data_IF_949123993699
#
_entry.id   IF_949123993699
#
_cell.length_a   1.000
_cell.length_b   1.000
_cell.length_c   1.000
_cell.angle_alpha   90.00
_cell.angle_beta   90.00
_cell.angle_gamma   90.00
#
_symmetry.space_group_name_H-M   'P 1'
#
loop_
_entity.id
_entity.type
_entity.pdbx_description
1 polymer ?
#
# COMPACT_ATOMS: atom_id res chain seq x y z
N UNK A 1 6.53 25.05 4.90
CA UNK A 1 6.54 24.58 3.38
C UNK A 1 6.13 23.40 3.72
N UNK A 2 5.49 23.24 3.07
CA UNK A 2 5.10 21.70 2.88
C UNK A 2 6.21 21.65 1.77
N UNK A 3 6.44 21.82 1.52
CA UNK A 3 7.58 21.61 0.43
C UNK A 3 6.25 20.45 -0.32
N UNK A 4 6.94 20.05 -1.35
CA UNK A 4 6.46 19.11 -2.58
C UNK A 4 6.29 17.67 -1.63
N UNK A 5 5.62 17.37 -2.35
CA UNK A 5 5.01 15.67 -1.60
C UNK A 5 6.45 15.10 -1.86
N UNK A 6 6.28 14.75 -0.19
CA UNK A 6 7.26 13.38 -0.32
C UNK A 6 7.21 12.15 -0.77
N UNK A 7 8.29 11.33 -1.46
CA UNK A 7 8.05 10.56 -2.32
C UNK A 7 9.07 9.52 -1.56
N UNK A 8 8.93 8.40 -1.32
CA UNK A 8 9.72 7.32 -0.56
C UNK A 8 9.66 6.27 -1.87
N UNK A 9 11.19 5.15 -2.00
CA UNK A 9 10.46 4.60 -2.96
C UNK A 9 10.91 2.87 -1.89
N UNK A 10 10.15 1.70 -1.98
CA UNK A 10 10.59 0.60 -1.09
C UNK A 10 11.57 0.11 -2.20
N UNK A 11 12.55 -1.18 -1.26
CA UNK A 11 13.81 -1.77 -2.41
C UNK A 11 13.09 -2.66 -3.59
N UNK A 12 11.55 -2.93 -3.22
CA UNK A 12 11.22 -3.43 -4.46
C UNK A 12 10.66 -2.75 -5.90
N UNK A 13 11.10 -0.97 -5.63
CA UNK A 13 10.67 -0.47 -6.08
C UNK A 13 8.96 0.34 -6.75
N UNK A 14 8.24 -0.29 -5.51
CA UNK A 14 7.24 0.16 -5.45
C UNK A 14 7.74 1.66 -4.79
N UNK A 15 6.82 3.19 -4.82
CA UNK A 15 6.93 4.39 -4.98
C UNK A 15 5.80 4.88 -4.19
N UNK A 16 5.25 5.65 -3.05
CA UNK A 16 4.49 6.27 -2.51
C UNK A 16 4.90 7.45 -1.95
N UNK A 17 3.68 8.18 -1.56
CA UNK A 17 3.77 9.63 -1.47
C UNK A 17 3.44 10.11 0.21
N UNK A 18 4.03 11.24 0.60
CA UNK A 18 3.50 10.90 2.31
C UNK A 18 1.93 11.15 2.19
N UNK A 19 1.27 11.22 1.58
CA UNK A 19 -0.31 11.50 1.78
C UNK A 19 -0.60 9.96 2.09
N UNK A 20 0.16 8.81 1.06
CA UNK A 20 -0.11 7.68 1.63
C UNK A 20 0.39 6.87 2.72
N UNK A 21 1.46 7.34 2.91
CA UNK A 21 1.80 7.26 4.07
C UNK A 21 0.99 7.49 5.31
N UNK A 22 0.62 8.75 5.69
CA UNK A 22 -0.51 9.56 6.58
C UNK A 22 -1.44 8.16 6.69
N UNK A 23 -2.01 7.62 5.51
CA UNK A 23 -3.37 7.27 5.44
C UNK A 23 -3.58 5.52 5.76
N UNK A 24 -2.08 5.73 5.71
CA UNK A 24 -1.79 3.66 6.20
C UNK A 24 -1.47 4.06 7.53
N UNK A 25 -0.70 4.77 8.44
CA UNK A 25 -0.69 5.26 9.86
C UNK A 25 -1.91 5.15 10.07
N UNK A 26 -3.39 6.27 9.81
CA UNK A 26 -4.35 6.39 10.53
C UNK A 26 -5.08 4.92 9.95
N UNK A 27 -5.15 4.59 8.86
CA UNK A 27 -5.67 2.77 8.79
C UNK A 27 -5.30 1.43 9.60
N UNK A 28 -4.12 1.88 10.24
CA UNK A 28 -3.86 0.45 11.09
C UNK A 28 -4.05 1.04 12.54
N UNK A 29 -3.93 2.07 12.70
CA UNK A 29 -4.50 2.72 14.52
C UNK A 29 -6.11 1.92 14.30
N UNK A 30 -6.83 2.83 13.10
CA UNK A 30 -8.34 2.36 13.36
C UNK A 30 -8.61 1.41 13.12
N UNK A 31 -8.00 0.52 12.67
CA UNK A 31 -8.75 -0.84 12.47
C UNK A 31 -8.44 -1.86 13.91
N UNK A 32 -7.49 -1.91 14.24
CA UNK A 32 -6.90 -2.09 15.66
C UNK A 32 -6.26 -3.58 15.70
N UNK A 33 -6.08 -3.90 14.09
CA UNK A 33 -5.76 -5.51 13.26
C UNK A 33 -4.38 -6.00 13.75
N UNK A 34 -3.61 -4.87 14.48
CA UNK A 34 -1.97 -5.54 14.57
C UNK A 34 -1.42 -5.33 15.73
N UNK A 35 -2.95 -5.80 16.52
CA UNK A 35 -2.83 -6.25 17.90
C UNK A 35 -3.20 -7.91 18.05
N UNK A 36 -3.17 -8.53 17.01
CA UNK A 36 -3.73 -9.59 16.68
C UNK A 36 -2.87 -10.89 16.27
N UNK A 37 -1.43 -10.22 15.71
CA UNK A 37 -0.50 -11.00 14.98
C UNK A 37 -0.35 -10.89 13.34
N UNK A 38 -1.71 -9.55 13.13
CA UNK A 38 -1.72 -9.37 11.90
C UNK A 38 -1.12 -8.50 11.48
N UNK A 39 -0.86 -8.32 10.18
CA UNK A 39 0.11 -6.83 9.76
C UNK A 39 -1.00 -6.80 8.16
N UNK A 40 -0.97 -5.46 7.53
CA UNK A 40 -1.57 -5.04 6.63
C UNK A 40 -1.05 -5.34 5.18
N UNK A 41 -1.92 -6.50 4.25
CA UNK A 41 -1.49 -6.47 2.91
C UNK A 41 -1.82 -5.62 1.79
N UNK A 42 -1.11 -5.31 0.95
CA UNK A 42 -1.31 -4.19 0.23
C UNK A 42 -1.55 -4.97 -1.19
N UNK A 43 -3.10 -4.83 -1.70
CA UNK A 43 -3.45 -5.28 -3.00
C UNK A 43 -3.34 -4.53 -4.12
N UNK A 44 -3.54 -4.71 -5.59
CA UNK A 44 -3.37 -4.16 -6.66
C UNK A 44 -4.85 -4.71 -7.13
N UNK A 45 -5.43 -3.56 -7.61
CA UNK A 45 -6.79 -3.97 -8.01
C UNK A 45 -7.02 -2.86 -9.49
N UNK A 46 -7.07 -3.24 -10.89
CA UNK A 46 -7.09 -2.75 -11.74
C UNK A 46 -8.62 -2.99 -12.44
N UNK A 47 -9.88 -2.12 -12.67
CA UNK A 47 -10.80 -2.13 -13.29
C UNK A 47 -10.94 -2.63 -14.47
N UNK A 48 -11.39 -3.87 -14.72
CA UNK A 48 -11.44 -4.71 -15.93
C UNK A 48 -13.15 -4.17 -17.03
N UNK A 49 -14.04 -3.18 -16.32
CA UNK A 49 -15.14 -2.54 -17.25
C UNK A 49 -15.70 -1.54 -16.22
N UNK A 50 -16.69 -0.86 -16.49
CA UNK A 50 -17.14 -0.17 -16.00
C UNK A 50 -16.61 1.52 -16.53
N UNK A 51 -17.44 2.53 -15.53
CA UNK A 51 -16.41 3.48 -15.65
C UNK A 51 -14.64 3.87 -15.65
N UNK A 52 -14.73 3.12 -14.64
CA UNK A 52 -13.46 3.14 -13.78
C UNK A 52 -12.15 2.08 -14.44
N UNK A 53 -12.88 1.73 -15.99
CA UNK A 53 -12.06 0.76 -16.62
C UNK A 53 -10.69 1.10 -16.76
N UNK A 54 -9.57 0.36 -16.66
CA UNK A 54 -8.10 0.68 -17.11
C UNK A 54 -7.32 1.45 -15.90
N UNK A 55 -8.88 2.22 -14.91
CA UNK A 55 -7.77 2.92 -13.28
C UNK A 55 -7.18 1.82 -12.71
N UNK A 56 -6.24 2.28 -12.16
CA UNK A 56 -5.70 0.71 -11.32
C UNK A 56 -5.72 1.68 -9.51
N UNK A 57 -5.89 0.80 -8.40
CA UNK A 57 -6.43 1.26 -7.17
C UNK A 57 -5.63 0.22 -6.32
N UNK A 58 -5.24 0.61 -5.28
CA UNK A 58 -4.79 -0.14 -4.10
C UNK A 58 -5.93 -0.24 -3.06
N UNK A 59 -5.92 -2.06 -2.21
CA UNK A 59 -6.63 -1.85 -1.28
C UNK A 59 -5.77 -2.85 0.35
N UNK A 60 -6.08 -2.46 0.85
CA UNK A 60 -5.40 -2.79 2.45
C UNK A 60 -6.08 -3.80 3.09
N UNK A 61 -6.21 -4.78 3.73
CA UNK A 61 -6.41 -6.02 4.53
C UNK A 61 -5.79 -6.19 5.31
N UNK A 62 -6.13 -6.71 6.35
CA UNK A 62 -5.28 -7.45 7.57
C UNK A 62 -4.92 -8.93 7.32
N UNK A 63 -3.77 -9.55 7.34
CA UNK A 63 -3.36 -10.93 6.82
C UNK A 63 -2.56 -11.77 7.95
N UNK A 64 -2.80 -12.71 8.57
CA UNK A 64 -1.72 -13.33 9.36
C UNK A 64 -0.07 -13.35 9.33
N UNK A 65 0.40 -13.11 9.72
CA UNK A 65 1.93 -12.73 9.71
C UNK A 65 2.66 -14.20 9.88
N UNK A 66 1.44 -15.42 10.27
CA UNK A 66 2.69 -16.28 9.84
C UNK A 66 2.93 -17.14 8.92
N UNK A 67 2.04 -16.60 7.93
CA UNK A 67 2.00 -17.12 6.62
C UNK A 67 2.42 -16.44 5.23
N UNK A 68 3.76 -15.35 5.79
CA UNK A 68 4.38 -14.17 4.81
C UNK A 68 5.85 -14.77 5.00
N UNK A 69 6.55 -14.40 3.94
CA UNK A 69 7.93 -14.60 3.79
C UNK A 69 8.75 -13.51 4.12
N UNK A 70 9.85 -13.21 5.31
CA UNK A 70 10.58 -11.85 5.72
C UNK A 70 10.81 -11.07 4.43
N UNK A 71 11.13 -11.29 3.20
CA UNK A 71 11.63 -10.79 2.30
C UNK A 71 10.49 -10.00 1.41
N UNK A 72 8.92 -10.50 2.01
CA UNK A 72 7.74 -10.02 1.29
C UNK A 72 7.35 -9.06 1.97
N UNK A 73 7.88 -8.64 3.26
CA UNK A 73 7.35 -7.34 4.17
C UNK A 73 7.90 -6.15 4.24
N UNK A 74 8.10 -4.90 4.04
CA UNK A 74 8.54 -3.94 3.52
C UNK A 74 7.83 -3.03 5.12
N UNK A 75 8.28 -2.09 4.82
CA UNK A 75 8.29 -0.85 6.34
C UNK A 75 7.77 0.39 5.33
N UNK A 76 6.39 0.79 5.50
CA UNK A 76 6.11 2.09 5.33
C UNK A 76 5.92 3.24 6.80
N UNK A 77 6.92 4.18 6.58
CA UNK A 77 6.64 4.86 8.14
C UNK A 77 7.15 3.57 8.68
N UNK A 78 6.70 3.41 9.73
CA UNK A 78 7.24 2.23 10.66
C UNK A 78 6.02 0.96 10.85
N UNK A 79 5.38 1.16 9.99
CA UNK A 79 4.28 0.09 9.53
C UNK A 79 4.83 -1.43 8.93
N UNK A 80 4.31 -2.61 9.30
CA UNK A 80 5.54 -3.75 8.27
C UNK A 80 4.27 -4.11 7.24
N UNK A 81 4.23 -3.99 6.22
CA UNK A 81 3.02 -4.05 5.09
C UNK A 81 3.41 -5.56 4.27
N UNK A 82 2.94 -6.52 3.68
CA UNK A 82 2.71 -7.37 3.38
C UNK A 82 3.01 -7.07 1.67
N UNK A 83 3.68 -7.28 0.75
CA UNK A 83 3.70 -6.93 -0.69
C UNK A 83 3.85 -8.33 -1.86
N UNK A 84 2.91 -8.95 -1.90
CA UNK A 84 2.75 -10.22 -2.63
C UNK A 84 3.65 -9.69 -3.51
N UNK A 85 4.71 -11.41 -4.72
CA UNK A 85 5.33 -11.05 -6.06
C UNK A 85 3.93 -10.60 -6.78
N UNK A 86 3.20 -10.88 -6.92
CA UNK A 86 2.04 -10.06 -8.06
C UNK A 86 2.05 -8.67 -7.89
N UNK A 87 1.97 -7.90 -6.54
CA UNK A 87 1.57 -6.91 -6.04
C UNK A 87 2.73 -6.08 -6.59
N UNK A 88 3.78 -6.76 -6.05
CA UNK A 88 5.11 -5.81 -6.34
C UNK A 88 5.81 -5.73 -7.56
N UNK A 89 5.40 -6.79 -8.61
CA UNK A 89 5.46 -7.10 -10.38
C UNK A 89 4.41 -5.73 -10.91
N UNK A 90 3.43 -5.92 -10.47
CA UNK A 90 2.15 -4.91 -10.52
C UNK A 90 2.19 -3.20 -10.38
N UNK A 91 2.88 -3.25 -9.40
CA UNK A 91 3.11 -1.81 -8.69
C UNK A 91 4.77 -0.86 -8.94
N UNK A 92 5.52 -1.81 -9.51
CA UNK A 92 7.01 -1.45 -10.01
C UNK A 92 7.01 -0.38 -10.68
N UNK A 93 7.54 0.56 -10.25
CA UNK A 93 7.55 1.81 -10.82
C UNK A 93 6.87 2.75 -10.76
N UNK A 94 5.42 2.48 -10.08
CA UNK A 94 4.34 2.74 -10.05
C UNK A 94 4.14 3.61 -8.53
N UNK A 95 3.38 4.71 -8.59
CA UNK A 95 3.46 5.93 -7.64
C UNK A 95 1.88 5.30 -6.61
N UNK A 96 2.19 5.15 -5.09
CA UNK A 96 1.00 4.99 -4.41
C UNK A 96 0.44 6.72 -3.72
N UNK A 97 -0.45 6.74 -4.09
CA UNK A 97 -0.62 8.19 -3.81
C UNK A 97 -2.30 8.32 -3.28
N UNK A 98 -2.76 9.51 -3.23
CA UNK A 98 -4.21 8.89 -2.23
C UNK A 98 -5.44 9.82 -3.33
N UNK A 99 -6.34 9.49 -3.69
CA UNK A 99 -7.33 10.08 -4.33
C UNK A 99 -8.92 10.17 -3.87
N UNK A 100 -9.44 11.34 -4.01
CA UNK A 100 -10.81 10.40 -3.19
C UNK A 100 -11.12 9.66 -1.93
N UNK A 101 -10.41 9.91 -1.26
CA UNK A 101 -10.07 8.80 0.16
C UNK A 101 -9.51 7.69 -0.45
N UNK A 102 -8.97 7.04 -1.64
CA UNK A 102 -8.57 5.82 -1.76
C UNK A 102 -7.33 6.05 -2.10
N UNK A 103 -6.79 4.78 -1.93
CA UNK A 103 -5.94 4.14 -2.37
C UNK A 103 -5.54 4.27 -4.53
N UNK A 104 -4.58 5.33 -4.43
CA UNK A 104 -4.76 5.52 -6.26
C UNK A 104 -3.46 5.31 -6.45
N UNK A 105 -2.98 4.24 -7.72
CA UNK A 105 -1.93 3.70 -8.63
C UNK A 105 -1.64 5.02 -9.70
N UNK A 106 -0.33 5.71 -9.77
CA UNK A 106 -0.22 6.12 -10.57
C UNK A 106 0.54 5.43 -11.87
#
# INVERSE_FOLDING_TARGET
>A
MHGPAMLERLRCGVIYTGAFRAYLAQWHEETEGGNFGLIPQLDYVRFASGDRAGQAYASLLWQPINKMKPHEIFEIGRIKVYLSKSTRTALKEHCLDMKDGAIFVK
#
